data_IF_630184945604
#
_entry.id   IF_630184945604
#
_cell.length_a   1.000
_cell.length_b   1.000
_cell.length_c   1.000
_cell.angle_alpha   90.00
_cell.angle_beta   90.00
_cell.angle_gamma   90.00
#
_symmetry.space_group_name_H-M   'P 1'
#
loop_
_entity.id
_entity.type
_entity.pdbx_description
1 polymer ?
#
# COMPACT_ATOMS: atom_id res chain seq x y z
N UNK A 1 -16.93 4.52 -11.53
CA UNK A 1 -16.21 5.24 -12.72
C UNK A 1 -14.89 5.67 -12.62
N UNK A 2 -14.97 6.91 -12.07
CA UNK A 2 -14.64 8.08 -11.50
C UNK A 2 -13.32 7.66 -10.78
N UNK A 3 -13.32 6.76 -9.74
CA UNK A 3 -12.43 6.55 -8.62
C UNK A 3 -11.24 5.82 -9.26
N UNK A 4 -11.85 4.73 -9.99
CA UNK A 4 -10.62 3.97 -10.88
C UNK A 4 -9.65 4.49 -11.72
N UNK A 5 -10.18 5.45 -12.67
CA UNK A 5 -10.27 6.23 -13.65
C UNK A 5 -8.91 7.49 -13.23
N UNK A 6 -9.08 8.01 -11.77
CA UNK A 6 -8.24 8.69 -11.08
C UNK A 6 -7.14 8.07 -10.39
N UNK A 7 -7.31 7.05 -10.29
CA UNK A 7 -6.60 6.00 -9.34
C UNK A 7 -5.35 5.63 -10.23
N UNK A 8 -5.66 4.95 -11.59
CA UNK A 8 -5.67 4.70 -12.54
C UNK A 8 -4.51 6.07 -13.10
N UNK A 9 -5.08 6.99 -13.24
CA UNK A 9 -4.18 8.52 -13.95
C UNK A 9 -3.54 9.00 -12.83
N UNK A 10 -3.39 8.41 -11.79
CA UNK A 10 -2.11 8.83 -10.26
C UNK A 10 -1.45 8.13 -10.64
N UNK A 11 -1.39 7.01 -10.84
CA UNK A 11 -0.80 5.79 -11.50
C UNK A 11 0.73 5.99 -12.36
N UNK A 12 -0.41 6.50 -13.51
CA UNK A 12 0.60 6.97 -14.50
C UNK A 12 1.04 7.63 -14.82
N UNK A 13 0.57 9.03 -14.10
CA UNK A 13 1.30 9.85 -13.92
C UNK A 13 2.94 9.79 -13.20
N UNK A 14 2.94 8.62 -11.88
CA UNK A 14 4.01 8.07 -11.27
C UNK A 14 4.87 7.77 -12.43
N UNK A 15 4.29 7.21 -13.07
CA UNK A 15 5.11 6.25 -14.73
C UNK A 15 5.80 7.13 -15.02
N UNK A 16 5.50 8.65 -15.34
CA UNK A 16 5.74 9.40 -16.40
C UNK A 16 6.77 10.13 -15.61
N UNK A 17 6.84 10.36 -14.36
CA UNK A 17 7.33 11.61 -14.07
C UNK A 17 8.70 10.68 -13.41
N UNK A 18 8.73 9.27 -13.69
CA UNK A 18 9.83 8.59 -12.71
C UNK A 18 10.66 8.09 -14.15
N UNK A 19 10.53 8.37 -14.92
CA UNK A 19 10.94 7.87 -16.60
C UNK A 19 11.32 6.93 -16.51
N UNK A 20 10.07 6.15 -15.67
CA UNK A 20 10.11 4.34 -16.12
C UNK A 20 8.68 3.73 -15.59
N UNK A 21 8.64 2.44 -16.33
CA UNK A 21 7.36 1.38 -15.34
C UNK A 21 7.90 0.84 -13.88
N UNK A 22 7.38 2.25 -13.15
CA UNK A 22 7.67 1.75 -11.52
C UNK A 22 6.22 1.28 -11.11
N UNK A 23 5.32 1.33 -11.60
CA UNK A 23 3.77 0.87 -11.32
C UNK A 23 2.94 0.36 -12.62
N UNK A 24 3.12 -0.92 -11.91
CA UNK A 24 1.96 -1.43 -13.08
C UNK A 24 0.94 -1.93 -12.13
N UNK A 25 -0.05 -1.82 -12.42
CA UNK A 25 -1.48 -2.01 -12.69
C UNK A 25 -2.52 -2.71 -13.66
N UNK A 26 -3.37 -3.64 -12.89
CA UNK A 26 -4.10 -4.80 -13.51
C UNK A 26 -5.69 -4.59 -12.48
N UNK A 27 -6.65 -4.55 -13.41
CA UNK A 27 -8.11 -4.76 -12.97
C UNK A 27 -8.47 -6.28 -13.20
N UNK A 28 -9.20 -6.62 -12.10
CA UNK A 28 -10.18 -7.67 -11.47
C UNK A 28 -11.43 -7.62 -11.03
N UNK A 29 -12.25 -8.34 -11.39
CA UNK A 29 -13.62 -8.58 -10.64
C UNK A 29 -13.57 -9.55 -10.34
N UNK A 30 -14.89 -10.05 -9.42
CA UNK A 30 -15.53 -10.83 -8.55
C UNK A 30 -15.40 -12.35 -9.13
N UNK A 31 -15.64 -12.01 -9.95
CA UNK A 31 -15.79 -13.58 -10.78
C UNK A 31 -15.16 -13.57 -12.07
N UNK A 32 -14.25 -12.67 -12.65
CA UNK A 32 -13.65 -12.44 -13.50
C UNK A 32 -13.91 -12.38 -14.87
N UNK A 33 -15.64 -11.82 -14.87
CA UNK A 33 -16.26 -11.33 -15.98
C UNK A 33 -16.40 -9.98 -16.32
N UNK A 34 -16.72 -9.40 -17.25
CA UNK A 34 -16.81 -8.26 -17.04
C UNK A 34 -18.37 -7.64 -16.57
N UNK A 35 -17.92 -6.61 -15.89
CA UNK A 35 -18.99 -5.65 -14.65
C UNK A 35 -18.97 -4.37 -15.44
N UNK A 36 -20.47 -4.09 -15.33
CA UNK A 36 -21.07 -2.53 -15.86
C UNK A 36 -20.93 -2.20 -14.54
N UNK A 37 -20.51 -0.53 -14.47
CA UNK A 37 -20.78 0.53 -13.50
C UNK A 37 -21.44 0.91 -13.33
N UNK A 38 -21.86 1.44 -12.03
CA UNK A 38 -23.10 2.34 -12.13
C UNK A 38 -23.23 3.85 -13.19
N UNK A 39 -22.29 4.28 -13.74
CA UNK A 39 -22.54 5.01 -14.87
C UNK A 39 -22.55 4.37 -16.22
N UNK A 40 -22.91 2.77 -16.48
CA UNK A 40 -23.31 2.34 -17.05
C UNK A 40 -22.11 1.56 -18.13
N UNK A 41 -20.67 2.50 -17.17
CA UNK A 41 -19.49 1.94 -18.30
C UNK A 41 -19.23 0.30 -17.75
N UNK A 42 -18.98 -0.31 -19.20
CA UNK A 42 -18.01 -1.45 -18.96
C UNK A 42 -16.40 -1.68 -18.67
N UNK A 43 -16.27 -2.53 -17.57
CA UNK A 43 -15.26 -2.53 -17.24
C UNK A 43 -14.95 -4.00 -17.58
N UNK A 44 -13.46 -4.67 -18.38
CA UNK A 44 -12.99 -5.73 -18.67
C UNK A 44 -11.86 -5.78 -17.51
N UNK A 45 -12.05 -6.78 -16.60
CA UNK A 45 -10.49 -7.32 -16.08
C UNK A 45 -9.64 -7.49 -16.62
N UNK A 46 -8.51 -7.05 -16.27
CA UNK A 46 -7.20 -7.47 -16.98
C UNK A 46 -6.74 -8.86 -16.96
N UNK A 47 -7.15 -9.36 -15.86
CA UNK A 47 -6.90 -10.64 -15.47
C UNK A 47 -8.11 -11.68 -14.82
N UNK A 48 -8.08 -13.00 -15.14
CA UNK A 48 -8.85 -13.66 -14.39
C UNK A 48 -8.64 -14.36 -12.76
N UNK A 49 -9.34 -14.68 -11.70
CA UNK A 49 -8.91 -15.56 -10.90
C UNK A 49 -8.45 -14.89 -9.87
N UNK A 50 -7.77 -15.17 -8.73
CA UNK A 50 -6.92 -14.84 -7.65
C UNK A 50 -5.80 -15.43 -7.77
N UNK A 51 -5.14 -15.59 -8.59
CA UNK A 51 -3.85 -16.31 -8.29
C UNK A 51 -2.82 -15.00 -8.20
N UNK A 52 -1.70 -15.43 -7.21
CA UNK A 52 -0.70 -14.64 -6.79
C UNK A 52 0.04 -14.32 -7.35
N UNK A 53 -0.05 -13.20 -7.77
CA UNK A 53 0.76 -12.42 -9.07
C UNK A 53 2.44 -11.79 -7.96
N UNK A 54 3.39 -11.78 -8.57
CA UNK A 54 4.53 -11.49 -7.97
C UNK A 54 4.24 -10.06 -7.61
N UNK A 55 4.62 -9.83 -6.28
CA UNK A 55 5.05 -8.78 -5.91
C UNK A 55 3.77 -7.68 -5.31
N UNK A 56 2.77 -8.05 -5.20
CA UNK A 56 1.93 -6.61 -4.93
C UNK A 56 2.20 -5.84 -3.91
N UNK A 57 1.90 -4.67 -4.52
CA UNK A 57 1.87 -3.40 -3.40
C UNK A 57 0.63 -2.47 -2.71
N UNK A 58 -0.19 -2.68 -3.90
CA UNK A 58 -0.99 -2.07 -3.32
C UNK A 58 -2.26 -2.80 -4.32
N UNK A 59 -3.14 -3.17 -2.61
CA UNK A 59 -4.61 -3.79 -3.49
C UNK A 59 -5.52 -2.61 -3.31
N UNK A 60 -6.45 -1.82 -4.46
CA UNK A 60 -8.09 -0.85 -4.26
C UNK A 60 -8.52 -2.27 -4.67
N UNK A 61 -9.81 -1.98 -3.27
CA UNK A 61 -10.98 -2.25 -3.39
C UNK A 61 -11.81 -1.18 -3.67
N UNK A 62 -12.73 -1.64 -5.06
CA UNK A 62 -13.69 -0.73 -5.08
C UNK A 62 -15.36 -1.50 -5.39
N UNK A 63 -16.50 -0.62 -5.02
CA UNK A 63 -17.31 -1.34 -5.12
C UNK A 63 -18.72 -0.31 -5.62
N UNK A 64 -19.96 -1.31 -5.87
CA UNK A 64 -21.07 -0.25 -6.81
C UNK A 64 -21.91 -0.02 -5.37
N UNK A 65 -23.71 -0.31 -5.82
CA UNK A 65 -24.27 0.56 -4.99
C UNK A 65 -24.86 -0.49 -3.67
N UNK A 66 -24.11 -2.06 -4.51
CA UNK A 66 -24.96 -3.23 -3.06
C UNK A 66 -23.36 -3.56 -2.41
N UNK A 67 -22.44 -3.11 -2.05
CA UNK A 67 -21.17 -3.62 -1.80
C UNK A 67 -21.40 -5.15 -1.42
N UNK A 68 -22.41 -5.04 -0.24
CA UNK A 68 -22.55 -6.65 0.33
C UNK A 68 -23.17 -7.89 -0.23
N UNK A 69 -23.92 -7.29 -0.64
CA UNK A 69 -24.42 -8.10 -1.74
C UNK A 69 -24.11 -9.90 -2.14
N UNK A 70 -22.53 -9.35 -2.84
CA UNK A 70 -21.66 -10.31 -3.14
C UNK A 70 -20.68 -10.71 -2.91
N UNK A 71 -20.41 -10.68 -1.72
CA UNK A 71 -18.99 -10.90 -1.38
C UNK A 71 -18.19 -12.17 -1.57
N UNK A 72 -17.70 -12.09 -2.78
CA UNK A 72 -16.94 -13.61 -2.79
C UNK A 72 -16.05 -14.44 -1.89
N UNK A 73 -16.65 -15.82 -1.82
CA UNK A 73 -15.61 -17.17 -0.71
C UNK A 73 -13.96 -16.65 -1.37
N UNK A 74 -13.47 -16.58 -0.35
CA UNK A 74 -11.78 -16.45 -0.96
C UNK A 74 -11.06 -14.97 -0.68
N UNK A 75 -12.29 -14.16 -0.93
CA UNK A 75 -11.56 -12.42 -1.15
C UNK A 75 -11.03 -12.06 0.48
N UNK A 76 -11.32 -12.59 1.52
CA UNK A 76 -10.72 -12.17 2.68
C UNK A 76 -9.36 -12.65 2.77
N UNK A 77 -8.91 -14.15 2.55
CA UNK A 77 -7.93 -14.58 2.45
C UNK A 77 -6.80 -14.13 1.31
N UNK A 78 -7.86 -13.87 -0.13
CA UNK A 78 -6.80 -13.00 -0.91
C UNK A 78 -5.98 -12.09 -0.22
N UNK A 79 -7.54 -11.26 0.47
CA UNK A 79 -6.45 -9.42 1.12
C UNK A 79 -5.68 -9.93 2.53
N UNK A 80 -5.72 -10.97 3.16
CA UNK A 80 -4.98 -11.00 4.54
C UNK A 80 -3.50 -11.62 3.56
N UNK A 81 -3.79 -12.46 3.08
CA UNK A 81 -2.17 -12.96 2.26
C UNK A 81 -1.49 -12.01 1.55
N UNK A 82 -2.46 -10.88 0.71
CA UNK A 82 -1.54 -9.92 0.16
C UNK A 82 -0.87 -8.83 0.86
N UNK A 83 -1.76 -8.54 2.22
CA UNK A 83 -1.53 -7.71 3.80
C UNK A 83 -0.30 -8.39 4.51
N UNK A 84 -0.01 -9.95 4.39
CA UNK A 84 1.17 -10.27 5.17
C UNK A 84 2.20 -10.18 4.17
N UNK A 85 2.15 -10.25 3.37
CA UNK A 85 3.32 -9.73 2.28
C UNK A 85 3.58 -8.45 2.00
N UNK A 86 3.09 -7.54 2.96
CA UNK A 86 3.21 -6.41 2.30
C UNK A 86 3.05 -4.98 1.82
N UNK A 87 1.60 -6.18 1.42
CA UNK A 87 0.37 -5.15 0.43
C UNK A 87 -0.21 -3.97 1.00
N UNK A 88 -0.36 -2.98 0.75
CA UNK A 88 -1.67 -2.23 1.28
C UNK A 88 -2.71 -2.03 0.77
N UNK A 89 -3.72 -2.61 1.52
CA UNK A 89 -5.11 -3.08 1.07
C UNK A 89 -6.40 -1.91 1.30
N UNK A 90 -6.33 -1.10 -0.02
CA UNK A 90 -7.30 0.17 0.21
C UNK A 90 -8.74 -0.12 0.15
N UNK A 91 -9.72 0.66 0.33
CA UNK A 91 -11.30 0.55 0.61
C UNK A 91 -11.40 1.85 -0.38
N UNK A 92 -12.49 2.10 -1.26
CA UNK A 92 -12.26 2.91 -2.37
C UNK A 92 -14.03 3.15 -1.99
N UNK A 93 -14.44 4.57 -1.99
CA UNK A 93 -16.10 4.30 -1.72
C UNK A 93 -16.79 2.75 -0.73
N UNK A 94 -17.49 2.61 -1.84
CA UNK A 94 -18.38 2.00 -0.86
C UNK A 94 -17.36 0.54 -0.69
N UNK A 95 -15.95 0.11 -1.56
CA UNK A 95 -15.23 -1.09 -1.15
C UNK A 95 -14.73 -0.78 0.42
N UNK A 96 -14.68 0.60 0.97
CA UNK A 96 -14.66 0.09 2.52
C UNK A 96 -15.40 -0.51 3.54
N UNK A 97 -16.48 -0.30 2.78
CA UNK A 97 -17.60 -1.35 3.74
C UNK A 97 -17.33 -2.82 3.47
N UNK A 98 -17.19 -3.02 2.21
CA UNK A 98 -16.28 -4.50 1.99
C UNK A 98 -15.11 -5.14 2.85
N UNK A 99 -14.12 -3.82 3.24
CA UNK A 99 -13.27 -4.31 3.77
C UNK A 99 -13.35 -4.41 5.49
N UNK A 100 -14.58 -3.14 6.11
CA UNK A 100 -15.42 -3.44 7.65
C UNK A 100 -16.07 -4.81 7.46
N UNK A 101 -16.72 -5.11 6.72
CA UNK A 101 -17.02 -6.21 6.42
C UNK A 101 -16.37 -7.97 6.62
N UNK A 102 -15.31 -7.95 5.88
CA UNK A 102 -14.70 -8.61 6.20
C UNK A 102 -13.57 -8.73 7.10
N UNK A 103 -13.67 -7.62 7.96
CA UNK A 103 -12.98 -7.49 9.17
C UNK A 103 -11.83 -6.66 9.05
N UNK A 104 -11.36 -6.47 8.13
CA UNK A 104 -9.95 -5.90 7.33
C UNK A 104 -9.85 -4.59 8.49
N UNK A 105 -10.79 -3.63 8.99
CA UNK A 105 -10.54 -2.51 9.76
C UNK A 105 -10.88 -2.49 10.81
N UNK A 106 -11.03 -3.99 11.71
CA UNK A 106 -11.25 -3.87 13.28
C UNK A 106 -9.96 -3.06 14.10
N UNK A 107 -10.57 -2.10 14.85
CA UNK A 107 -9.83 -2.28 16.08
C UNK A 107 -8.69 -0.45 15.30
N UNK A 108 -9.30 -0.74 14.12
CA UNK A 108 -8.73 0.64 13.46
C UNK A 108 -9.72 2.06 13.18
N UNK A 109 -9.15 3.23 12.94
CA UNK A 109 -9.38 4.25 12.22
C UNK A 109 -9.75 4.09 11.20
N UNK A 110 -10.80 4.60 10.19
CA UNK A 110 -11.26 4.41 9.17
C UNK A 110 -12.67 5.43 8.38
N UNK A 111 -12.22 5.77 7.61
CA UNK A 111 -13.62 6.36 6.62
C UNK A 111 -14.16 5.48 6.16
N UNK A 112 -15.74 5.58 6.42
CA UNK A 112 -16.53 4.40 5.82
C UNK A 112 -17.63 5.35 4.92
N UNK A 113 -17.41 5.31 3.42
CA UNK A 113 -17.96 5.69 2.62
C UNK A 113 -20.10 5.28 2.19
N UNK A 114 -20.34 5.54 1.77
CA UNK A 114 -21.95 5.60 1.46
C UNK A 114 -23.11 5.79 2.69
N UNK A 115 -24.22 5.58 2.42
CA UNK A 115 -25.71 6.41 3.74
C UNK A 115 -25.45 5.30 4.45
N UNK A 116 -24.68 5.36 5.37
CA UNK A 116 -24.77 4.00 6.69
C UNK A 116 -26.27 4.56 7.39
N UNK A 117 -26.86 3.71 7.63
CA UNK A 117 -28.32 4.07 8.37
C UNK A 117 -27.40 5.03 10.08
N UNK A 118 -27.59 6.47 10.08
CA UNK A 118 -27.21 7.06 11.35
C UNK A 118 -27.53 6.42 12.67
N UNK A 119 -29.00 5.86 12.50
CA UNK A 119 -30.03 5.56 13.93
C UNK A 119 -30.09 4.26 14.20
N UNK A 120 -28.84 3.06 14.01
CA UNK A 120 -28.80 1.41 14.21
C UNK A 120 -27.12 1.73 14.81
N UNK A 121 -27.24 0.64 15.81
CA UNK A 121 -25.85 0.51 16.68
C UNK A 121 -25.11 0.34 15.46
N UNK A 122 -23.79 0.99 15.20
CA UNK A 122 -22.69 0.62 14.38
C UNK A 122 -22.71 -0.55 13.75
N UNK A 123 -22.81 -1.25 12.38
CA UNK A 123 -22.47 -2.55 12.17
C UNK A 123 -21.27 -2.75 12.52
N UNK A 124 -20.17 -2.21 12.14
CA UNK A 124 -18.94 -2.41 12.69
C UNK A 124 -18.13 -2.03 14.13
N UNK A 125 -18.96 -2.13 15.52
CA UNK A 125 -18.78 -1.50 16.53
C UNK A 125 -17.05 -1.17 16.36
N UNK A 126 -16.34 -1.96 16.27
CA UNK A 126 -15.20 -2.19 16.52
C UNK A 126 -14.21 -1.64 15.72
N UNK A 127 -14.66 -0.48 14.64
CA UNK A 127 -14.30 0.15 13.64
C UNK A 127 -14.28 1.77 14.59
N UNK A 128 -13.15 2.18 14.46
CA UNK A 128 -13.07 4.17 14.77
C UNK A 128 -13.25 4.39 13.63
N UNK A 129 -14.68 5.23 13.63
CA UNK A 129 -15.03 5.65 12.12
C UNK A 129 -14.54 6.99 12.68
N UNK A 130 -13.87 7.50 11.61
CA UNK A 130 -13.91 9.20 11.42
C UNK A 130 -14.31 9.92 10.41
N UNK A 131 -14.31 10.82 10.33
CA UNK A 131 -14.54 11.89 9.33
C UNK A 131 -13.60 12.84 8.87
N UNK A 132 -12.62 11.85 8.00
CA UNK A 132 -11.53 12.85 6.78
C UNK A 132 -11.54 12.29 5.33
N UNK A 133 -10.76 13.16 4.82
CA UNK A 133 -10.45 12.64 3.42
C UNK A 133 -10.50 11.56 3.09
N UNK A 134 -9.26 11.00 3.88
CA UNK A 134 -9.15 9.41 3.42
C UNK A 134 -8.21 9.09 5.15
N UNK A 135 -7.98 8.09 5.31
CA UNK A 135 -7.01 7.26 6.72
C UNK A 135 -6.31 6.67 5.66
N UNK A 136 -4.50 6.49 5.81
CA UNK A 136 -3.45 5.88 5.36
C UNK A 136 -2.90 5.47 6.76
N UNK A 137 -3.28 4.29 7.42
CA UNK A 137 -2.71 3.51 8.71
C UNK A 137 -1.88 2.61 8.78
N UNK A 138 -0.75 2.27 8.73
CA UNK A 138 -0.20 1.08 8.32
C UNK A 138 -0.59 0.40 6.79
N UNK A 139 -1.04 -0.53 6.66
CA UNK A 139 -1.33 -1.26 5.03
C UNK A 139 -2.70 -0.86 5.25
N UNK A 140 -3.48 0.24 5.55
CA UNK A 140 -4.88 -0.06 5.30
C UNK A 140 -4.97 1.45 4.41
N UNK A 141 -5.41 1.56 3.22
CA UNK A 141 -6.09 2.93 2.90
C UNK A 141 -7.53 2.71 3.06
N UNK A 142 -8.05 3.77 3.67
CA UNK A 142 -9.75 4.01 3.13
C UNK A 142 -10.08 5.52 3.00
N UNK A 143 -11.13 5.77 1.81
CA UNK A 143 -10.96 7.17 1.41
C UNK A 143 -12.40 6.98 0.60
N UNK A 144 -13.41 8.06 0.79
CA UNK A 144 -14.63 8.31 0.39
C UNK A 144 -14.69 7.82 -0.85
N UNK A 145 -14.12 7.83 -1.71
CA UNK A 145 -13.94 8.44 -3.43
C UNK A 145 -14.03 9.63 -3.62
N UNK A 146 -14.33 10.40 -5.23
CA UNK A 146 -13.72 11.26 -5.71
C UNK A 146 -12.91 11.30 -5.85
N UNK A 147 -12.54 12.82 -5.57
CA UNK A 147 -11.23 13.78 -5.86
C UNK A 147 -10.40 13.40 -4.46
N UNK A 148 -10.35 13.35 -3.06
CA UNK A 148 -10.19 12.78 -2.22
C UNK A 148 -9.00 11.09 -2.43
N UNK A 149 -9.40 10.69 -3.73
CA UNK A 149 -8.60 9.60 -3.91
C UNK A 149 -7.64 10.22 -4.65
N UNK A 150 -6.69 11.41 -5.19
CA UNK A 150 -6.14 11.61 -5.65
C UNK A 150 -4.62 11.90 -4.27
N UNK A 151 -5.23 12.45 -3.09
CA UNK A 151 -4.97 12.89 -2.34
C UNK A 151 -4.28 11.34 -1.69
N UNK A 152 -5.21 10.17 -1.54
CA UNK A 152 -4.66 9.13 -0.57
C UNK A 152 -3.65 8.40 -1.40
N UNK A 153 -3.52 8.38 -3.08
CA UNK A 153 -3.02 7.71 -3.67
C UNK A 153 -1.38 8.53 -3.67
N UNK A 154 -1.55 9.84 -3.65
CA UNK A 154 0.34 10.56 -3.14
C UNK A 154 0.56 10.74 -1.75
N UNK A 155 -0.20 10.15 -1.22
CA UNK A 155 -0.02 9.85 0.26
C UNK A 155 0.76 8.49 0.64
N UNK A 156 0.11 7.63 -0.54
CA UNK A 156 0.48 5.84 -0.57
C UNK A 156 1.90 5.78 -1.25
N UNK A 157 1.76 7.06 -2.46
CA UNK A 157 3.08 6.74 -3.50
C UNK A 157 4.55 7.36 -2.68
N UNK A 158 4.34 8.65 -1.78
CA UNK A 158 5.13 9.04 -0.86
C UNK A 158 5.52 7.89 0.28
N UNK A 159 5.08 6.99 0.74
CA UNK A 159 5.11 6.41 1.75
C UNK A 159 5.79 4.91 1.21
N UNK A 160 5.66 4.54 0.16
CA UNK A 160 5.74 2.85 -0.39
C UNK A 160 6.87 3.34 -1.77
N UNK A 161 6.94 4.40 -2.02
CA UNK A 161 7.98 4.36 -3.22
C UNK A 161 9.14 5.69 -2.51
N UNK A 162 8.36 7.38 -2.81
CA UNK A 162 9.32 8.09 -2.68
C UNK A 162 8.48 9.49 -2.17
N UNK A 163 8.49 10.31 -1.53
CA UNK A 163 7.90 11.79 -1.17
C UNK A 163 8.78 12.89 -2.36
N UNK A 164 9.85 12.40 -3.03
CA UNK A 164 9.96 13.37 -3.97
C UNK A 164 9.15 12.91 -4.96
N UNK A 165 8.86 11.75 -5.43
CA UNK A 165 7.82 11.41 -6.75
C UNK A 165 6.50 11.81 -6.40
N UNK A 166 5.85 11.42 -4.83
CA UNK A 166 4.48 12.18 -4.70
C UNK A 166 4.24 13.37 -5.03
N UNK A 167 5.48 14.17 -4.53
CA UNK A 167 5.41 15.83 -4.72
C UNK A 167 5.57 15.93 -6.39
N UNK A 168 5.98 15.63 -7.24
CA UNK A 168 6.06 15.77 -8.53
C UNK A 168 5.33 15.43 -9.18
N UNK A 169 4.41 14.09 -9.16
CA UNK A 169 3.04 13.74 -9.54
C UNK A 169 2.19 14.95 -8.97
N UNK A 170 2.14 15.16 -7.78
CA UNK A 170 1.14 16.60 -7.53
C UNK A 170 1.74 17.14 -8.16
N UNK A 171 2.31 18.07 -8.35
CA UNK A 171 2.65 19.34 -9.57
C UNK A 171 2.21 19.04 -11.36
N UNK A 172 2.20 17.89 -11.14
CA UNK A 172 2.11 17.75 -12.54
C UNK A 172 0.67 17.37 -12.99
N UNK A 173 -0.10 16.81 -11.60
CA UNK A 173 -1.73 16.35 -11.23
C UNK A 173 -2.37 17.94 -11.45
N UNK A 174 -1.78 18.77 -10.54
CA UNK A 174 -2.37 20.39 -10.39
C UNK A 174 -3.15 21.06 -11.53
N UNK A 175 -2.23 20.99 -12.84
CA UNK A 175 -2.82 21.07 -14.20
C UNK A 175 -4.00 20.75 -15.03
N UNK A 176 -4.93 19.79 -14.16
CA UNK A 176 -6.03 18.78 -13.47
C UNK A 176 -7.21 19.40 -12.84
N UNK A 177 -6.52 20.56 -12.23
CA UNK A 177 -7.85 21.18 -11.51
C UNK A 177 -8.03 20.90 -10.10
N UNK A 178 -7.34 19.61 -9.91
CA UNK A 178 -7.52 19.51 -8.42
C UNK A 178 -7.24 20.44 -7.40
N UNK A 179 -8.35 21.42 -6.27
CA UNK A 179 -7.44 22.33 -5.54
C UNK A 179 -6.69 21.52 -4.12
N UNK A 180 -5.79 20.62 -4.38
CA UNK A 180 -5.00 20.52 -3.66
C UNK A 180 -5.30 21.24 -2.06
N UNK A 181 -5.61 20.77 -0.76
CA UNK A 181 -6.20 21.26 0.48
C UNK A 181 -4.68 21.76 0.88
N UNK A 182 -4.69 23.82 1.02
CA UNK A 182 -3.53 24.02 1.36
C UNK A 182 -4.18 24.22 2.46
N UNK A 183 -3.87 23.20 3.77
CA UNK A 183 -3.71 22.92 5.07
C UNK A 183 -2.23 22.69 5.78
N UNK A 184 -1.90 23.88 6.13
CA UNK A 184 -0.85 24.28 6.18
C UNK A 184 -0.26 23.37 7.28
N UNK A 185 -0.91 22.77 7.95
CA UNK A 185 -0.87 22.36 9.38
C UNK A 185 -1.91 20.80 9.38
N UNK A 186 -1.74 19.89 9.27
CA UNK A 186 -1.87 18.59 9.33
C UNK A 186 -1.27 18.00 10.04
N UNK A 187 -1.39 16.64 10.98
CA UNK A 187 -0.88 15.69 11.77
C UNK A 187 0.09 15.02 10.65
N UNK A 188 -0.40 15.02 9.45
CA UNK A 188 0.21 14.36 8.21
C UNK A 188 1.28 14.65 7.75
N UNK A 189 1.27 16.30 7.74
CA UNK A 189 2.57 16.62 7.26
C UNK A 189 3.98 16.19 8.01
N UNK A 190 3.86 16.01 9.06
CA UNK A 190 4.96 16.23 10.23
C UNK A 190 5.01 14.50 10.07
N UNK A 191 4.44 13.74 9.80
CA UNK A 191 4.14 12.38 9.91
C UNK A 191 5.52 12.07 9.06
N UNK A 192 4.72 12.59 7.44
CA UNK A 192 5.42 12.57 6.33
C UNK A 192 6.56 12.92 6.28
N UNK A 193 6.84 14.23 6.64
CA UNK A 193 8.54 14.52 6.69
C UNK A 193 9.16 13.50 7.95
N UNK A 194 8.46 13.30 8.92
CA UNK A 194 9.72 12.31 9.94
C UNK A 194 9.97 11.01 8.94
N UNK A 195 9.09 10.13 8.02
CA UNK A 195 9.00 8.96 7.02
C UNK A 195 9.82 9.45 5.96
N UNK A 196 10.06 10.90 5.51
CA UNK A 196 11.31 11.11 4.64
C UNK A 196 12.14 11.15 5.49
N UNK A 197 12.83 11.78 6.54
CA UNK A 197 13.91 11.77 7.51
C UNK A 197 14.43 10.91 7.73
N UNK A 198 13.65 9.49 7.95
CA UNK A 198 14.34 8.19 8.29
C UNK A 198 14.09 7.36 6.79
N UNK A 199 13.60 7.81 5.97
CA UNK A 199 14.21 7.11 4.57
C UNK A 199 15.23 7.54 4.51
N UNK A 200 15.76 8.73 4.09
CA UNK A 200 17.37 9.35 3.98
C UNK A 200 18.28 8.39 4.67
N UNK A 201 18.18 8.48 5.82
CA UNK A 201 18.90 7.56 6.63
C UNK A 201 19.13 6.01 6.90
N UNK A 202 18.09 5.76 5.41
CA UNK A 202 18.11 4.08 5.99
C UNK A 202 19.71 3.08 6.64
N UNK A 203 20.47 4.07 5.45
CA UNK A 203 21.82 3.03 5.84
C UNK A 203 22.40 3.35 6.93
N UNK A 204 22.43 4.78 7.22
CA UNK A 204 22.93 5.33 8.42
C UNK A 204 22.01 5.82 9.22
N UNK A 205 21.06 4.85 10.32
CA UNK A 205 20.14 5.39 10.74
C UNK A 205 19.98 6.36 12.05
N UNK A 206 19.87 7.46 11.80
CA UNK A 206 19.75 8.73 12.89
C UNK A 206 19.22 8.20 14.22
N UNK A 207 19.45 8.92 15.35
CA UNK A 207 19.07 8.54 16.74
C UNK A 207 17.74 8.88 16.88
N UNK A 208 16.42 8.76 16.77
CA UNK A 208 15.21 9.13 17.54
C UNK A 208 15.07 10.51 17.80
N UNK A 209 16.34 11.01 18.67
CA UNK A 209 16.07 11.92 19.11
C UNK A 209 16.73 13.17 18.38
N UNK A 210 17.40 12.97 17.73
CA UNK A 210 17.38 13.82 16.53
C UNK A 210 16.88 13.77 15.92
N UNK A 211 15.98 12.98 14.94
CA UNK A 211 15.18 13.03 14.07
C UNK A 211 13.80 14.29 14.51
N UNK A 212 14.06 13.70 16.19
CA UNK A 212 12.54 14.83 16.44
C UNK A 212 13.14 16.02 16.81
N UNK A 213 14.52 16.64 17.35
CA UNK A 213 14.76 17.97 16.94
C UNK A 213 15.11 18.35 15.14
N UNK A 214 15.06 17.88 14.58
CA UNK A 214 14.64 18.20 13.04
C UNK A 214 13.73 18.53 12.65
N UNK A 215 12.47 18.16 13.44
CA UNK A 215 11.16 18.03 13.38
C UNK A 215 10.77 19.05 14.18
N UNK A 216 11.67 19.75 14.98
CA UNK A 216 10.81 20.63 15.66
C UNK A 216 9.91 19.54 16.84
N UNK A 217 10.20 19.04 17.53
CA UNK A 217 8.84 17.94 18.22
C UNK A 217 9.98 17.29 19.61
N UNK A 218 9.08 17.51 20.86
CA UNK A 218 9.67 16.24 21.76
C UNK A 218 9.36 15.03 21.77
N UNK A 219 10.18 13.88 21.96
CA UNK A 219 10.24 13.26 21.99
C UNK A 219 8.76 12.63 22.33
N UNK A 220 8.50 13.20 23.27
CA UNK A 220 6.58 12.79 23.39
C UNK A 220 5.66 13.03 22.59
N UNK A 221 5.83 14.36 21.87
CA UNK A 221 4.82 14.43 20.64
C UNK A 221 5.54 13.56 19.33
N UNK A 222 6.61 13.44 19.26
CA UNK A 222 7.06 12.22 18.50
C UNK A 222 6.54 11.05 18.35
N UNK A 223 6.35 10.65 19.80
CA UNK A 223 5.81 9.19 20.01
C UNK A 223 3.97 9.20 19.77
N UNK A 224 3.74 10.34 20.24
CA UNK A 224 2.75 10.93 20.45
C UNK A 224 1.63 10.86 18.72
N UNK A 225 2.21 10.96 18.16
CA UNK A 225 1.73 11.69 16.05
C UNK A 225 2.06 10.19 16.01
N UNK A 226 2.98 9.45 15.90
CA UNK A 226 3.38 7.84 15.56
C UNK A 226 2.33 6.96 16.24
N UNK A 227 1.64 7.07 17.22
CA UNK A 227 0.89 5.92 17.90
C UNK A 227 -0.33 6.41 17.55
N UNK A 228 -1.06 7.72 16.87
CA UNK A 228 -1.76 8.03 16.30
C UNK A 228 -2.12 8.25 15.02
N UNK A 229 -0.85 8.26 14.23
CA UNK A 229 -1.49 8.40 12.82
C UNK A 229 -0.51 6.79 11.59
N UNK A 230 0.49 6.15 12.89
CA UNK A 230 0.69 4.79 12.33
C UNK A 230 0.89 3.77 13.21
N UNK A 231 0.06 3.85 14.21
CA UNK A 231 -0.15 2.77 15.42
C UNK A 231 0.85 2.02 16.20
N UNK A 232 1.91 2.77 15.56
CA UNK A 232 3.67 2.03 16.15
C UNK A 232 4.28 3.57 16.71
N UNK A 233 5.07 2.63 17.26
CA UNK A 233 6.16 3.80 17.77
C UNK A 233 7.11 3.75 16.83
N UNK A 234 7.86 5.80 17.49
CA UNK A 234 8.98 5.84 15.90
C UNK A 234 9.96 4.69 15.68
N UNK A 235 10.09 3.81 16.62
CA UNK A 235 11.27 2.71 16.29
C UNK A 235 10.86 1.87 15.78
N UNK A 236 9.41 1.62 15.69
CA UNK A 236 8.61 0.69 14.86
C UNK A 236 8.46 1.09 13.40
N UNK A 237 8.40 2.16 13.25
CA UNK A 237 8.07 2.83 11.79
C UNK A 237 9.45 2.72 11.29
N UNK A 238 10.30 3.25 11.82
CA UNK A 238 11.51 3.60 11.15
C UNK A 238 11.95 1.61 10.79
N UNK A 239 12.04 0.91 11.48
CA UNK A 239 12.34 -0.46 11.67
C UNK A 239 11.41 -0.92 10.24
N UNK A 240 10.28 -0.75 10.34
CA UNK A 240 9.18 -1.02 8.67
C UNK A 240 9.86 -0.43 7.68
N UNK A 241 10.36 0.46 7.78
CA UNK A 241 10.98 1.58 6.64
C UNK A 241 12.20 0.24 5.92
N UNK A 242 13.05 0.28 7.46
CA UNK A 242 14.11 -0.29 6.55
C UNK A 242 14.03 -1.80 5.77
N UNK A 243 13.06 -2.39 7.44
CA UNK A 243 12.65 -4.04 6.20
C UNK A 243 11.75 -4.27 4.92
N UNK A 244 11.09 -2.82 4.77
CA UNK A 244 10.35 -2.76 3.67
C UNK A 244 11.87 -2.50 2.22
N UNK A 245 12.58 -1.94 2.55
CA UNK A 245 13.77 -1.46 1.92
C UNK A 245 14.50 -2.66 1.80
N UNK A 246 14.82 -3.45 2.50
CA UNK A 246 15.74 -5.05 2.71
C UNK A 246 14.87 -5.76 1.62
N UNK A 247 13.20 -5.97 1.93
CA UNK A 247 12.67 -6.36 0.94
C UNK A 247 12.48 -6.48 -0.50
N UNK A 248 12.57 -5.18 -0.88
CA UNK A 248 12.72 -4.54 -2.49
C UNK A 248 14.18 -5.18 -2.45
N UNK A 249 15.38 -4.74 -2.27
CA UNK A 249 16.74 -5.05 -2.06
C UNK A 249 16.87 -6.51 -2.32
N UNK A 250 16.26 -7.78 -1.74
CA UNK A 250 15.85 -9.09 -1.76
C UNK A 250 15.81 -9.16 -3.08
N UNK A 251 14.28 -8.93 -3.46
CA UNK A 251 13.67 -9.05 -4.61
C UNK A 251 14.35 -8.88 -6.36
N UNK A 252 15.27 -7.56 -5.87
CA UNK A 252 15.36 -6.95 -7.19
C UNK A 252 16.78 -6.34 -7.51
N UNK A 253 17.79 -7.52 -6.86
CA UNK A 253 19.13 -7.18 -6.53
C UNK A 253 19.43 -8.82 -5.87
N UNK A 254 21.14 -9.32 -6.39
CA UNK A 254 21.61 -10.12 -6.57
C UNK A 254 22.38 -10.10 -5.04
N UNK A 255 22.28 -9.14 -4.24
CA UNK A 255 22.95 -8.64 -3.56
C UNK A 255 23.08 -9.78 -1.90
N UNK A 256 24.49 -9.95 -1.75
CA UNK A 256 24.11 -10.80 -0.25
C UNK A 256 23.48 -10.27 0.73
N UNK A 257 23.00 -11.26 1.56
CA UNK A 257 22.10 -10.89 2.72
C UNK A 257 23.00 -10.17 3.80
N UNK A 258 24.71 -10.16 3.55
CA UNK A 258 25.19 -9.42 4.41
C UNK A 258 25.32 -7.80 3.76
N UNK A 259 25.39 -8.09 2.59
CA UNK A 259 25.24 -6.60 1.67
C UNK A 259 24.25 -5.32 1.94
N UNK A 260 22.73 -6.10 2.09
CA UNK A 260 21.40 -5.48 2.18
C UNK A 260 21.19 -5.57 3.58
N UNK A 261 21.78 -6.22 4.86
CA UNK A 261 22.11 -5.87 5.79
C UNK A 261 22.41 -4.72 6.23
N UNK A 262 23.60 -4.41 5.81
CA UNK A 262 24.39 -3.20 5.87
C UNK A 262 23.91 -1.81 5.28
N UNK A 263 23.49 -1.97 3.84
CA UNK A 263 22.48 -1.15 2.71
C UNK A 263 21.15 -0.69 3.60
N UNK A 264 20.77 -1.59 4.98
CA UNK A 264 19.66 -1.03 5.56
C UNK A 264 19.85 -0.90 7.12
N UNK A 265 21.44 -0.35 7.36
CA UNK A 265 21.49 -0.02 8.48
C UNK A 265 21.43 -1.42 9.67
N UNK A 266 21.18 -2.23 9.33
CA UNK A 266 21.78 -3.30 10.31
C UNK A 266 23.22 -3.43 10.96
N UNK A 267 23.34 -3.77 12.23
CA UNK A 267 24.93 -3.90 12.41
C UNK A 267 25.37 -5.54 12.16
N UNK A 268 24.53 -6.19 12.13
CA UNK A 268 25.24 -7.63 11.80
C UNK A 268 23.90 -8.37 10.87
N UNK A 269 24.21 -9.48 10.30
CA UNK A 269 23.68 -10.09 9.25
C UNK A 269 22.33 -11.20 9.92
N UNK A 270 22.64 -11.44 11.08
CA UNK A 270 21.83 -12.29 12.44
C UNK A 270 21.03 -11.22 12.96
N UNK A 271 21.05 -10.05 13.38
CA UNK A 271 19.96 -9.23 13.92
C UNK A 271 19.16 -8.75 12.41
N UNK A 272 19.42 -8.25 11.48
CA UNK A 272 18.66 -8.50 10.04
C UNK A 272 17.78 -9.39 10.23
N UNK A 273 18.10 -11.07 9.61
CA UNK A 273 17.48 -12.24 9.12
C UNK A 273 16.46 -12.04 10.76
N UNK A 274 16.80 -12.03 11.94
CA UNK A 274 15.52 -12.16 12.32
C UNK A 274 14.51 -11.42 12.71
N UNK A 275 14.83 -10.00 12.68
CA UNK A 275 14.05 -9.30 12.43
C UNK A 275 13.09 -9.24 11.21
N UNK A 276 13.66 -9.31 10.00
CA UNK A 276 13.09 -9.65 8.10
C UNK A 276 12.53 -10.72 9.00
N UNK A 277 11.96 -11.77 9.61
CA UNK A 277 12.34 -12.80 10.01
C UNK A 277 10.39 -12.65 10.52
N UNK A 278 10.69 -12.16 11.58
CA UNK A 278 9.55 -11.47 12.57
C UNK A 278 8.57 -11.26 12.02
N UNK A 279 9.27 -9.68 11.37
CA UNK A 279 8.23 -8.74 10.08
C UNK A 279 7.70 -9.53 9.30
N UNK A 280 8.07 -10.14 8.47
CA UNK A 280 7.17 -10.68 6.82
C UNK A 280 7.09 -11.98 7.14
N UNK A 281 7.26 -13.13 8.51
CA UNK A 281 7.13 -14.50 8.89
C UNK A 281 7.83 -15.52 7.88
N UNK A 282 9.20 -14.71 6.88
CA UNK A 282 10.16 -16.08 6.02
C UNK A 282 11.15 -15.14 6.19
N UNK A 283 12.50 -15.85 5.85
CA UNK A 283 13.73 -15.46 5.66
C UNK A 283 14.16 -14.73 4.19
N UNK A 284 15.06 -13.36 4.31
CA UNK A 284 15.21 -13.55 2.72
C UNK A 284 16.13 -14.26 1.52
N UNK A 285 16.33 -15.32 2.47
CA UNK A 285 16.99 -16.37 2.22
C UNK A 285 15.50 -17.35 1.20
N UNK A 286 14.54 -17.73 2.17
CA UNK A 286 13.13 -18.07 1.54
C UNK A 286 12.86 -17.56 0.56
N UNK A 287 12.58 -16.34 0.78
CA UNK A 287 11.97 -15.56 -0.66
C UNK A 287 12.93 -15.43 -1.88
N UNK A 288 14.05 -15.61 -1.70
CA UNK A 288 14.73 -15.84 -2.89
C UNK A 288 14.92 -17.40 -3.92
N UNK A 289 14.83 -18.11 -2.51
CA UNK A 289 14.32 -19.23 -2.76
C UNK A 289 13.02 -19.53 -3.61
N UNK A 290 12.47 -19.28 -3.60
CA UNK A 290 10.90 -19.17 -3.86
C UNK A 290 11.13 -18.52 -5.28
N UNK A 291 11.35 -17.61 -5.60
CA UNK A 291 11.24 -16.82 -6.68
C UNK A 291 12.13 -17.40 -7.75
N UNK A 292 13.08 -18.26 -7.19
CA UNK A 292 14.41 -19.33 -8.05
C UNK A 292 13.14 -19.84 -8.89
N UNK A 293 12.33 -21.04 -8.05
CA UNK A 293 11.37 -21.67 -8.53
C UNK A 293 10.26 -21.44 -9.54
N UNK A 294 10.16 -20.19 -9.23
CA UNK A 294 9.09 -19.96 -9.95
C UNK A 294 9.65 -19.13 -11.51
N UNK A 295 10.90 -18.95 -11.07
CA UNK A 295 11.49 -18.48 -12.61
C UNK A 295 11.88 -19.64 -13.14
N UNK A 296 11.98 -20.50 -13.10
CA UNK A 296 12.28 -22.05 -13.56
C UNK A 296 10.96 -22.95 -13.83
N UNK A 297 9.93 -23.07 -13.25
CA UNK A 297 8.73 -22.82 -13.75
C UNK A 297 8.41 -22.47 -15.13
N UNK A 298 8.79 -21.16 -15.49
CA UNK A 298 7.81 -20.32 -16.31
C UNK A 298 9.26 -20.63 -17.61
N UNK A 299 10.60 -21.02 -17.24
CA UNK A 299 11.39 -21.34 -18.09
C UNK A 299 11.26 -22.84 -19.04
N UNK A 300 10.14 -23.84 -18.76
CA UNK A 300 10.03 -25.00 -18.80
C UNK A 300 8.11 -24.68 -19.84
N UNK A 301 8.54 -23.97 -20.99
CA UNK A 301 7.73 -24.05 -21.73
C UNK A 301 8.20 -23.88 -23.20
N UNK A 302 8.35 -24.67 -24.00
CA UNK A 302 8.34 -25.33 -25.36
C UNK A 302 8.98 -26.81 -25.71
N UNK A 303 8.54 -28.17 -25.85
CA UNK A 303 8.87 -28.64 -26.81
C UNK A 303 8.03 -27.91 -28.21
N UNK A 304 8.96 -27.71 -29.39
CA UNK A 304 8.76 -27.98 -30.22
C UNK A 304 7.62 -28.50 -31.11
N UNK A 305 6.77 -28.64 -31.87
CA UNK A 305 6.32 -30.36 -32.38
C UNK A 305 6.79 -30.10 -33.62
N UNK A 306 7.38 -31.90 -33.20
CA UNK A 306 8.08 -32.36 -34.27
C UNK A 306 7.20 -32.62 -35.17
N UNK A 307 7.81 -32.28 -36.40
CA UNK A 307 6.97 -32.35 -37.64
C UNK A 307 6.88 -34.20 -38.15
N UNK A 308 5.62 -34.51 -38.75
CA UNK A 308 5.81 -36.05 -38.81
C UNK A 308 5.95 -35.41 -40.41
N UNK A 309 6.40 -36.84 -41.30
CA UNK A 309 7.42 -36.69 -42.06
C UNK A 309 5.40 -36.85 -43.40
#
# INVERSE_FOLDING_TARGET
MLDIALSRHVLELANRCSGRDLVTFRTRTLTGEPVVTAEGARLVPDCTGWERGPGIDLILVFAGRDPLARIPFGLRGFLLNASQVGATIGGIGAGTQILAELGLLAGREAVLAGDLPTDRDPLWPEIARIEAPFVLSMQRLTCPGGLPVVDALLAWLSRAVAPELAAEVRRAGEALGSPAARSEDTPDRVLGRMQSVMAAHIETPLPLDVIARELELSPKQMRSRCKSGFGMTPAEVYLDLRLKRARRLVQETGQSVHEIASATGFQSPSAFTRSYKTHFGETPRDLRAMKRTVSRARGYRSPAPQGSP
#
